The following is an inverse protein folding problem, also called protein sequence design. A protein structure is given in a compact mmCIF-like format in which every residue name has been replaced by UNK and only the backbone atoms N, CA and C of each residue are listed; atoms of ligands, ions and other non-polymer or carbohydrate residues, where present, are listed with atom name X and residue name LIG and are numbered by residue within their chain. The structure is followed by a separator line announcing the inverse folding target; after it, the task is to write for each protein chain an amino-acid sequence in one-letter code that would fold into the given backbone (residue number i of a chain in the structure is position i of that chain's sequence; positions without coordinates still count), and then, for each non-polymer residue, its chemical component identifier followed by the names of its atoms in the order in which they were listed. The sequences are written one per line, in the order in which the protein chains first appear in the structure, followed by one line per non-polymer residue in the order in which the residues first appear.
data_IF_831727426073
#
_entry.id   IF_831727426073
#
_cell.length_a   1.000
_cell.length_b   1.000
_cell.length_c   1.000
_cell.angle_alpha   90.00
_cell.angle_beta   90.00
_cell.angle_gamma   90.00
#
_symmetry.space_group_name_H-M   'P 1'
#
loop_
_entity.id
_entity.type
_entity.pdbx_description
1 polymer ?
#
# COMPACT_ATOMS: atom_id res chain seq x y z
N UNK A 1 3.79 12.11 -9.85
CA UNK A 1 2.81 13.27 -9.07
C UNK A 1 1.96 13.91 -9.82
N UNK A 2 0.86 14.16 -9.00
CA UNK A 2 -0.09 15.19 -10.08
C UNK A 2 0.76 16.58 -10.19
N UNK A 3 1.01 17.28 -9.71
CA UNK A 3 2.33 18.15 -10.04
C UNK A 3 3.06 17.62 -10.88
N UNK A 4 3.98 16.87 -11.55
CA UNK A 4 4.65 16.72 -12.32
C UNK A 4 3.47 16.72 -13.63
N UNK A 5 2.81 16.04 -13.53
CA UNK A 5 1.50 16.07 -15.00
C UNK A 5 1.21 17.51 -15.44
N UNK A 6 0.26 17.86 -14.46
CA UNK A 6 0.16 19.69 -14.33
C UNK A 6 1.56 20.41 -14.76
N UNK A 7 2.63 20.58 -14.37
CA UNK A 7 3.87 20.86 -14.81
C UNK A 7 4.28 20.48 -16.72
N UNK A 8 4.26 19.62 -16.42
CA UNK A 8 4.29 18.64 -18.26
C UNK A 8 3.73 19.13 -19.08
N UNK A 9 1.97 19.07 -18.56
CA UNK A 9 1.21 19.72 -19.52
C UNK A 9 0.78 21.32 -19.56
N UNK A 10 1.51 22.04 -18.82
CA UNK A 10 1.88 23.12 -19.45
C UNK A 10 3.00 23.33 -20.22
N UNK A 11 4.30 22.49 -20.10
CA UNK A 11 5.47 22.95 -20.89
C UNK A 11 5.00 22.29 -22.09
N UNK A 12 3.83 21.26 -22.79
CA UNK A 12 3.61 20.85 -23.59
C UNK A 12 2.69 21.94 -24.22
N UNK A 13 2.23 22.39 -23.57
CA UNK A 13 1.11 24.13 -24.29
C UNK A 13 2.12 25.09 -24.39
N UNK A 14 2.86 25.11 -23.68
CA UNK A 14 3.84 26.55 -24.31
C UNK A 14 4.62 26.17 -25.66
N UNK A 15 5.40 25.19 -25.50
CA UNK A 15 5.81 24.41 -26.88
C UNK A 15 4.79 23.57 -27.88
N UNK A 16 3.29 23.75 -28.22
CA UNK A 16 2.63 23.05 -29.25
C UNK A 16 3.00 23.64 -30.33
N UNK A 17 3.28 24.33 -30.51
CA UNK A 17 3.31 24.77 -32.47
C UNK A 17 4.52 23.95 -32.90
N UNK A 18 5.84 24.24 -31.98
CA UNK A 18 6.93 23.18 -32.40
C UNK A 18 7.34 21.54 -32.01
N UNK A 19 6.08 21.22 -31.07
CA UNK A 19 5.69 19.73 -30.89
C UNK A 19 4.40 19.36 -32.25
N UNK A 20 3.99 20.04 -32.76
CA UNK A 20 3.20 19.72 -33.53
C UNK A 20 3.84 19.57 -34.68
N UNK A 21 4.87 20.61 -35.12
CA UNK A 21 5.40 20.62 -36.50
C UNK A 21 6.41 19.59 -36.48
N UNK A 22 7.10 18.70 -35.18
CA UNK A 22 7.74 17.60 -35.16
C UNK A 22 6.81 16.94 -36.29
N UNK A 23 7.71 15.53 -36.96
CA UNK A 23 7.36 14.82 -37.72
C UNK A 23 6.45 13.50 -36.64
N UNK A 24 5.48 13.12 -37.15
CA UNK A 24 4.89 12.59 -36.62
C UNK A 24 5.29 10.92 -36.66
N UNK A 25 5.36 10.38 -35.69
CA UNK A 25 6.36 9.03 -35.55
C UNK A 25 5.69 7.96 -36.51
N UNK A 26 6.25 7.72 -37.49
CA UNK A 26 5.90 6.84 -38.16
C UNK A 26 5.43 5.19 -37.22
N UNK A 27 4.89 4.64 -37.44
CA UNK A 27 5.06 3.07 -37.47
C UNK A 27 6.05 2.44 -37.13
N UNK A 28 6.63 2.75 -37.75
CA UNK A 28 7.83 2.17 -38.27
C UNK A 28 9.36 2.62 -37.81
N UNK A 29 8.59 3.98 -36.95
CA UNK A 29 9.88 4.03 -36.56
C UNK A 29 10.25 3.45 -35.04
N UNK A 30 11.73 3.46 -34.71
CA UNK A 30 12.31 3.12 -33.45
C UNK A 30 11.74 4.06 -32.07
N UNK A 31 11.78 3.75 -30.79
CA UNK A 31 11.78 5.22 -29.91
C UNK A 31 13.14 5.87 -30.06
N UNK A 32 14.00 5.51 -30.18
CA UNK A 32 15.12 6.29 -30.79
C UNK A 32 15.23 7.57 -31.68
N UNK A 33 14.59 6.90 -32.62
CA UNK A 33 14.28 7.76 -34.22
C UNK A 33 13.32 8.98 -33.60
N UNK A 34 12.59 8.49 -32.62
CA UNK A 34 11.75 9.42 -31.98
C UNK A 34 11.84 10.63 -31.42
N UNK A 35 13.15 10.33 -30.56
CA UNK A 35 13.35 11.18 -29.65
C UNK A 35 14.49 11.76 -30.37
N UNK A 36 14.76 11.44 -31.23
CA UNK A 36 15.87 12.43 -32.10
C UNK A 36 14.97 13.64 -33.10
N UNK A 37 13.58 13.66 -33.18
CA UNK A 37 13.10 14.82 -33.74
C UNK A 37 12.46 15.78 -33.02
N UNK A 38 12.73 15.17 -31.32
CA UNK A 38 12.27 16.63 -30.88
C UNK A 38 13.19 17.60 -30.22
N UNK A 39 12.60 18.73 -29.87
CA UNK A 39 13.70 19.89 -29.02
C UNK A 39 14.70 19.70 -28.28
N UNK A 40 16.03 19.72 -27.83
CA UNK A 40 16.65 19.06 -26.70
C UNK A 40 16.66 19.80 -25.95
N UNK A 41 16.33 21.33 -25.98
CA UNK A 41 15.84 21.93 -24.60
C UNK A 41 14.37 21.42 -24.19
N UNK A 42 13.05 20.80 -24.69
CA UNK A 42 12.04 20.60 -24.10
C UNK A 42 12.21 19.01 -23.70
N UNK A 43 12.88 18.52 -24.23
CA UNK A 43 13.60 17.22 -24.17
C UNK A 43 14.12 17.18 -22.41
N UNK A 44 15.15 18.63 -22.14
CA UNK A 44 15.45 18.26 -20.86
C UNK A 44 14.63 19.02 -19.82
N UNK A 45 14.08 20.17 -20.34
CA UNK A 45 12.83 20.49 -19.44
C UNK A 45 11.92 19.66 -19.06
N UNK A 46 11.29 18.51 -19.73
CA UNK A 46 10.54 17.40 -19.38
C UNK A 46 10.86 16.65 -17.89
N UNK A 47 12.55 16.37 -19.01
CA UNK A 47 13.10 15.97 -17.41
C UNK A 47 13.36 16.34 -15.99
N UNK A 48 13.61 17.34 -16.23
CA UNK A 48 13.98 18.23 -15.00
C UNK A 48 12.73 18.15 -14.28
N UNK A 49 11.50 18.22 -15.10
CA UNK A 49 10.18 18.13 -14.22
C UNK A 49 9.80 16.77 -13.38
N UNK A 50 10.49 15.58 -14.22
CA UNK A 50 9.96 14.38 -13.66
C UNK A 50 11.01 14.21 -12.51
N UNK A 51 11.35 14.85 -11.25
CA UNK A 51 12.45 15.00 -10.51
C UNK A 51 11.51 14.11 -9.04
N UNK A 52 10.43 13.66 -9.28
CA UNK A 52 9.75 12.97 -8.15
C UNK A 52 9.98 14.08 -6.90
N UNK A 53 10.41 15.10 -6.72
CA UNK A 53 10.39 15.86 -5.58
C UNK A 53 8.73 16.44 -5.28
N UNK A 54 8.72 16.45 -3.65
CA UNK A 54 7.15 16.97 -3.47
C UNK A 54 6.27 15.44 -3.59
N UNK A 55 6.30 14.85 -4.31
CA UNK A 55 5.67 13.92 -4.79
C UNK A 55 5.34 12.53 -3.21
N UNK A 56 4.60 12.65 -2.49
CA UNK A 56 4.67 11.96 -1.29
C UNK A 56 4.26 10.59 -1.78
N UNK A 57 3.72 10.27 -2.96
CA UNK A 57 3.37 8.71 -2.98
C UNK A 57 4.20 8.29 -3.87
N UNK A 58 5.00 8.70 -4.79
CA UNK A 58 6.70 8.48 -5.31
C UNK A 58 7.83 8.41 -4.35
N UNK A 59 8.05 9.59 -3.51
CA UNK A 59 8.40 9.37 -2.30
C UNK A 59 8.54 8.05 -1.48
N UNK A 60 7.46 7.84 -1.45
CA UNK A 60 6.54 6.48 -0.24
C UNK A 60 6.79 5.40 -0.94
N UNK A 61 6.29 4.87 -2.62
CA UNK A 61 5.98 3.89 -3.13
C UNK A 61 7.03 3.67 -4.28
N UNK A 62 8.12 4.68 -4.38
CA UNK A 62 8.66 4.38 -5.38
C UNK A 62 8.83 4.95 -6.82
N UNK A 63 9.27 4.71 -7.92
CA UNK A 63 8.93 4.68 -8.99
C UNK A 63 10.26 4.04 -10.44
N UNK A 64 9.51 3.00 -11.14
CA UNK A 64 10.49 2.87 -11.80
C UNK A 64 10.17 2.56 -13.56
N UNK A 65 11.18 3.64 -14.22
CA UNK A 65 11.21 4.41 -15.82
C UNK A 65 12.19 3.73 -16.32
N UNK A 66 11.92 2.26 -17.16
CA UNK A 66 12.89 2.01 -17.62
C UNK A 66 13.78 2.49 -19.10
N UNK A 67 12.71 3.54 -19.53
CA UNK A 67 13.35 4.54 -20.13
C UNK A 67 13.94 5.91 -19.82
N UNK A 68 14.02 6.04 -18.65
CA UNK A 68 14.47 7.05 -17.84
C UNK A 68 15.27 6.95 -16.46
N UNK A 69 16.42 5.80 -16.54
CA UNK A 69 16.98 5.25 -15.04
C UNK A 69 17.02 6.28 -14.46
N UNK A 70 17.53 7.36 -14.53
CA UNK A 70 18.06 8.69 -13.70
C UNK A 70 16.84 9.29 -12.96
N UNK A 71 15.67 9.07 -13.23
CA UNK A 71 14.31 9.56 -12.43
C UNK A 71 14.00 8.95 -11.74
N UNK A 72 14.76 7.63 -11.12
CA UNK A 72 14.20 6.45 -10.43
C UNK A 72 13.63 6.79 -9.27
N UNK A 73 13.12 6.00 -8.54
CA UNK A 73 12.59 6.71 -6.86
C UNK A 73 12.61 5.69 -6.50
N UNK A 74 13.83 5.60 -5.54
CA UNK A 74 13.75 4.09 -4.38
C UNK A 74 12.52 4.14 -3.35
N UNK A 75 11.68 3.02 -3.03
CA UNK A 75 10.73 3.34 -1.78
C UNK A 75 10.90 3.24 -0.90
N UNK A 76 10.19 4.14 0.03
CA UNK A 76 10.77 4.20 1.68
C UNK A 76 9.68 3.80 2.18
N UNK A 77 8.95 2.70 1.39
CA UNK A 77 7.52 2.39 2.08
C UNK A 77 7.57 0.76 1.77
N UNK A 78 7.25 -0.38 2.18
CA UNK A 78 7.24 -1.79 2.16
C UNK A 78 5.84 -1.66 2.30
N UNK A 79 4.60 -2.61 1.33
CA UNK A 79 3.51 -3.44 1.95
C UNK A 79 3.23 -4.65 1.53
N UNK A 80 3.09 -5.85 2.67
CA UNK A 80 3.37 -6.91 2.82
C UNK A 80 2.06 -7.51 2.00
N UNK A 81 1.86 -8.58 1.48
CA UNK A 81 0.41 -9.32 1.12
C UNK A 81 0.26 -9.81 2.77
N UNK A 82 -1.66 -9.10 2.83
CA UNK A 82 -2.09 -10.01 3.64
C UNK A 82 -2.30 -11.26 3.69
N UNK A 83 -2.23 -12.07 4.89
CA UNK A 83 -2.45 -13.71 5.13
C UNK A 83 -3.40 -13.40 5.69
N UNK A 84 -4.20 -14.78 5.64
CA UNK A 84 -5.21 -15.47 6.65
C UNK A 84 -4.28 -15.80 7.87
N UNK A 85 -5.03 -15.81 9.27
CA UNK A 85 -4.13 -16.12 10.41
C UNK A 85 -4.86 -17.15 10.98
N UNK A 86 -6.02 -18.02 10.11
CA UNK A 86 -6.20 -19.28 10.05
C UNK A 86 -6.35 -20.19 8.78
N UNK A 87 -6.88 -21.22 8.89
CA UNK A 87 -7.10 -22.02 7.59
C UNK A 87 -8.14 -21.70 6.92
N UNK A 88 -7.95 -21.23 5.58
CA UNK A 88 -9.29 -20.76 4.85
C UNK A 88 -9.71 -22.09 4.00
N UNK A 89 -10.95 -22.53 4.23
CA UNK A 89 -11.45 -23.22 3.19
C UNK A 89 -12.27 -22.25 2.44
N UNK A 90 -12.05 -22.78 0.93
CA UNK A 90 -12.44 -22.22 -0.21
C UNK A 90 -14.21 -22.42 -0.83
N UNK A 91 -14.76 -21.96 -1.03
CA UNK A 91 -15.57 -22.60 -1.59
C UNK A 91 -16.25 -21.70 -2.78
N UNK A 92 -17.03 -22.95 -3.62
CA UNK A 92 -17.08 -22.66 -4.92
C UNK A 92 -18.75 -22.44 -5.39
N UNK A 93 -18.79 -21.39 -6.47
CA UNK A 93 -20.14 -21.39 -6.69
C UNK A 93 -20.45 -21.02 -7.95
N UNK A 94 -20.90 -21.98 -8.97
CA UNK A 94 -21.00 -22.57 -10.16
C UNK A 94 -22.47 -21.63 -11.24
N UNK A 95 -22.01 -21.08 -11.92
CA UNK A 95 -22.66 -19.66 -12.88
C UNK A 95 -22.86 -20.42 -13.87
N UNK A 96 -23.69 -20.05 -14.54
CA UNK A 96 -24.05 -20.65 -16.45
C UNK A 96 -24.70 -18.92 -17.29
N UNK A 97 -24.18 -18.80 -17.79
CA UNK A 97 -25.11 -17.52 -18.98
C UNK A 97 -25.58 -18.39 -20.00
N UNK A 98 -27.09 -17.88 -19.65
CA UNK A 98 -28.01 -18.72 -20.78
C UNK A 98 -28.12 -17.40 -21.80
N UNK A 99 -28.38 -17.20 -23.18
CA UNK A 99 -29.09 -16.55 -24.15
C UNK A 99 -30.16 -16.57 -24.03
N UNK A 100 -31.32 -15.99 -23.34
CA UNK A 100 -32.53 -16.07 -23.46
C UNK A 100 -33.30 -15.57 -24.57
N UNK A 101 -32.50 -15.36 -26.26
CA UNK A 101 -32.75 -14.97 -27.38
C UNK A 101 -32.29 -15.74 -28.40
N UNK A 102 -31.54 -17.15 -27.37
CA UNK A 102 -30.92 -17.95 -28.75
C UNK A 102 -32.23 -18.72 -29.42
N UNK A 103 -32.24 -19.05 -31.05
CA UNK A 103 -33.05 -19.77 -31.75
C UNK A 103 -33.36 -21.22 -31.34
N UNK A 104 -34.23 -21.89 -31.21
CA UNK A 104 -34.44 -23.25 -30.85
C UNK A 104 -33.44 -24.24 -31.80
N UNK A 105 -32.38 -24.49 -31.20
CA UNK A 105 -31.44 -25.66 -31.97
C UNK A 105 -29.94 -25.10 -31.60
N UNK A 106 -29.95 -23.84 -31.14
CA UNK A 106 -28.80 -23.53 -30.72
C UNK A 106 -28.10 -23.78 -29.62
N UNK A 107 -27.05 -23.65 -29.13
CA UNK A 107 -26.28 -23.78 -28.25
C UNK A 107 -26.89 -22.63 -26.97
N UNK A 108 -28.02 -22.90 -25.96
CA UNK A 108 -28.20 -21.91 -25.15
C UNK A 108 -27.26 -21.60 -24.22
N UNK A 109 -26.21 -22.19 -23.65
CA UNK A 109 -24.96 -21.69 -22.41
C UNK A 109 -24.20 -20.99 -23.25
N UNK A 110 -23.54 -20.51 -22.75
CA UNK A 110 -22.56 -19.46 -24.06
C UNK A 110 -21.25 -19.30 -22.96
N UNK A 111 -21.63 -19.49 -21.38
CA UNK A 111 -20.69 -19.69 -20.74
C UNK A 111 -20.90 -20.41 -19.51
N UNK A 112 -19.74 -21.22 -18.97
CA UNK A 112 -20.09 -22.20 -17.39
C UNK A 112 -18.44 -21.85 -16.85
N UNK A 113 -18.81 -20.75 -15.95
CA UNK A 113 -17.44 -20.38 -15.15
C UNK A 113 -18.18 -20.73 -13.37
N UNK A 114 -16.95 -20.58 -12.56
CA UNK A 114 -17.35 -20.69 -11.28
C UNK A 114 -16.61 -18.78 -10.48
N UNK A 115 -17.12 -19.01 -9.08
CA UNK A 115 -16.66 -18.06 -8.59
C UNK A 115 -15.98 -18.43 -6.97
N UNK A 116 -14.94 -18.17 -6.57
CA UNK A 116 -14.67 -18.63 -5.38
C UNK A 116 -14.97 -17.27 -4.43
N UNK A 117 -15.15 -18.27 -3.52
CA UNK A 117 -15.16 -17.28 -2.39
C UNK A 117 -14.69 -17.75 -1.21
N UNK A 118 -14.47 -16.91 -0.11
CA UNK A 118 -13.50 -17.13 1.23
C UNK A 118 -13.54 -16.28 2.16
N UNK A 119 -13.37 -16.70 3.14
CA UNK A 119 -13.74 -15.75 4.67
C UNK A 119 -12.52 -15.88 5.43
N UNK A 120 -11.87 -14.96 5.63
CA UNK A 120 -10.73 -15.26 6.48
C UNK A 120 -10.79 -13.85 7.99
N UNK A 121 -10.05 -13.86 8.88
CA UNK A 121 -9.29 -12.93 9.25
C UNK A 121 -7.66 -13.02 8.53
N UNK A 122 -7.96 -11.61 8.40
CA UNK A 122 -6.36 -11.21 7.91
C UNK A 122 -5.43 -10.40 8.08
N UNK A 123 -3.79 -11.18 8.70
CA UNK A 123 -3.07 -9.74 8.74
C UNK A 123 -2.45 -9.19 7.94
N UNK A 124 -2.29 -7.76 8.02
CA UNK A 124 -1.51 -6.74 6.83
C UNK A 124 -0.62 -6.08 7.58
N UNK A 125 0.42 -6.17 6.87
CA UNK A 125 1.80 -5.40 7.26
C UNK A 125 2.53 -4.31 6.68
N UNK A 126 2.78 -3.40 7.41
CA UNK A 126 3.88 -2.54 5.88
C UNK A 126 4.71 -1.55 7.19
N UNK A 127 5.62 -1.42 6.62
CA UNK A 127 7.08 -0.42 7.06
C UNK A 127 7.38 0.51 6.23
N UNK A 128 7.72 1.85 6.49
CA UNK A 128 8.12 3.07 6.47
C UNK A 128 9.42 3.12 7.21
N UNK A 129 10.58 3.71 6.06
CA UNK A 129 11.55 4.47 6.68
C UNK A 129 11.80 5.44 6.47
N UNK A 130 11.18 6.27 7.45
CA UNK A 130 11.44 7.26 7.63
C UNK A 130 12.37 8.79 7.23
N UNK A 131 14.08 7.89 7.62
CA UNK A 131 14.59 8.40 6.94
C UNK A 131 15.16 8.72 5.84
N UNK A 132 14.16 7.40 4.97
CA UNK A 132 14.90 7.68 3.37
C UNK A 132 13.48 8.20 2.68
N UNK A 133 12.26 8.42 3.38
CA UNK A 133 11.37 9.03 3.30
C UNK A 133 11.30 10.71 3.21
N UNK A 134 12.49 11.43 4.15
CA UNK A 134 12.93 12.68 4.39
C UNK A 134 13.86 12.59 3.21
N UNK A 135 14.94 11.75 2.72
CA UNK A 135 16.00 11.94 1.89
C UNK A 135 15.17 11.88 0.84
N UNK A 136 14.14 11.07 0.50
CA UNK A 136 13.40 11.35 -0.71
C UNK A 136 12.94 12.38 -1.26
N UNK A 137 11.66 12.96 -0.24
CA UNK A 137 10.96 14.12 -0.33
C UNK A 137 12.17 15.83 -0.22
N UNK A 138 13.42 16.01 0.63
CA UNK A 138 14.04 16.66 0.92
C UNK A 138 13.21 17.67 1.99
N UNK A 139 12.25 17.13 2.32
CA UNK A 139 11.06 18.15 3.01
C UNK A 139 10.92 17.03 4.39
N UNK A 140 11.01 17.39 5.67
CA UNK A 140 10.60 16.74 6.81
C UNK A 140 9.41 17.14 6.98
N UNK A 141 8.41 18.63 7.22
CA UNK A 141 7.21 18.61 7.32
C UNK A 141 6.26 17.99 6.47
N UNK A 142 6.97 17.72 5.33
CA UNK A 142 6.08 16.86 3.77
C UNK A 142 6.10 15.09 4.40
N UNK A 143 7.70 14.94 4.27
CA UNK A 143 7.40 13.23 5.21
C UNK A 143 6.44 13.29 6.44
N UNK A 144 6.16 13.79 7.47
CA UNK A 144 5.70 13.76 8.47
C UNK A 144 3.96 13.34 8.14
N UNK A 145 3.44 14.40 7.41
CA UNK A 145 1.98 14.40 6.31
C UNK A 145 1.73 13.37 5.88
N UNK A 146 2.92 12.96 5.36
CA UNK A 146 2.68 11.38 4.42
C UNK A 146 2.79 10.27 5.43
N UNK A 147 3.22 10.46 6.25
CA UNK A 147 3.52 9.10 7.48
C UNK A 147 2.25 9.34 7.81
N UNK A 148 1.57 10.23 8.64
CA UNK A 148 0.48 10.56 9.27
C UNK A 148 -0.70 9.47 8.25
N UNK A 149 -0.83 10.70 6.79
CA UNK A 149 -2.03 10.15 6.08
C UNK A 149 -1.32 8.80 5.97
N UNK A 150 -0.39 8.20 5.50
CA UNK A 150 -0.38 6.60 5.18
C UNK A 150 -0.89 6.22 6.71
N UNK A 151 -0.78 6.33 7.62
CA UNK A 151 -1.19 5.42 8.80
C UNK A 151 -2.63 5.61 8.79
N UNK A 152 -3.30 6.34 8.50
CA UNK A 152 -4.94 6.21 8.37
C UNK A 152 -5.44 5.89 7.06
N UNK A 153 -4.83 5.71 5.79
CA UNK A 153 -4.70 5.42 4.42
C UNK A 153 -4.40 3.65 4.85
N UNK A 154 -4.04 3.33 5.63
CA UNK A 154 -3.40 1.58 5.96
C UNK A 154 -4.71 0.90 6.89
N UNK A 155 -5.10 1.78 7.02
CA UNK A 155 -6.59 1.44 8.03
C UNK A 155 -8.04 1.13 7.12
N UNK A 156 -8.18 2.39 6.77
CA UNK A 156 -9.40 2.75 5.42
C UNK A 156 -9.26 2.67 4.04
N UNK A 157 -8.08 2.45 3.61
CA UNK A 157 -8.08 1.93 2.28
C UNK A 157 -7.97 0.52 1.80
N UNK A 158 -9.49 -0.36 2.01
CA UNK A 158 -9.47 -1.63 1.48
C UNK A 158 -9.70 -1.64 -0.21
N UNK A 159 -8.73 -3.04 -0.64
CA UNK A 159 -9.09 -3.23 -2.33
C UNK A 159 -10.46 -3.26 -2.40
N UNK A 160 -10.64 -2.48 -3.76
CA UNK A 160 -12.18 -2.26 -4.13
C UNK A 160 -12.23 -3.34 -5.36
N UNK A 161 -11.61 -4.57 -5.22
CA UNK A 161 -11.75 -5.53 -6.25
C UNK A 161 -12.88 -6.58 -5.40
N UNK A 162 -14.05 -6.71 -6.49
CA UNK A 162 -15.16 -7.70 -6.06
C UNK A 162 -15.96 -7.25 -4.98
N UNK A 163 -16.05 -5.21 -4.83
CA UNK A 163 -16.86 -4.87 -3.51
C UNK A 163 -17.97 -5.24 -3.81
N UNK A 164 -18.49 -5.25 -5.08
CA UNK A 164 -20.16 -5.08 -5.41
C UNK A 164 -20.68 -6.34 -4.93
N UNK A 165 -19.49 -7.55 -4.94
CA UNK A 165 -19.88 -8.98 -4.44
C UNK A 165 -19.72 -8.99 -3.39
N UNK A 166 -19.06 -8.61 -2.74
CA UNK A 166 -18.73 -8.85 -1.34
C UNK A 166 -19.39 -8.17 -0.37
N UNK A 167 -18.88 -6.86 -0.66
CA UNK A 167 -19.30 -4.99 -0.02
C UNK A 167 -18.23 -5.54 1.28
N UNK A 168 -17.17 -5.82 1.00
CA UNK A 168 -15.82 -6.28 2.60
C UNK A 168 -15.38 -4.84 2.73
N UNK A 169 -16.34 -4.08 3.32
CA UNK A 169 -16.06 -2.94 4.12
C UNK A 169 -15.43 -2.98 6.00
N UNK A 170 -15.36 -3.97 5.92
CA UNK A 170 -15.01 -4.36 7.43
C UNK A 170 -13.77 -4.04 7.94
N UNK A 171 -13.80 -2.70 9.10
CA UNK A 171 -12.70 -2.52 9.36
C UNK A 171 -11.87 -3.18 10.67
N UNK A 172 -10.36 -2.68 10.55
CA UNK A 172 -9.93 -4.03 11.52
C UNK A 172 -10.11 -4.20 13.01
N UNK A 173 -10.08 -4.46 13.55
CA UNK A 173 -10.43 -4.96 15.18
C UNK A 173 -8.91 -4.70 15.98
N UNK A 174 -7.84 -4.85 14.99
CA UNK A 174 -6.18 -4.66 15.83
C UNK A 174 -5.51 -3.88 14.38
N UNK A 175 -5.14 -2.51 15.06
CA UNK A 175 -4.10 -1.99 14.61
C UNK A 175 -3.21 -1.87 15.67
N UNK A 176 -1.75 -1.90 15.05
CA UNK A 176 -0.70 -1.49 15.98
C UNK A 176 0.42 -1.29 15.57
N UNK A 177 1.00 -0.04 16.62
CA UNK A 177 2.22 0.52 15.21
C UNK A 177 3.13 0.47 16.42
N UNK A 178 4.62 -0.01 15.52
CA UNK A 178 5.88 0.35 16.11
C UNK A 178 6.42 1.53 15.67
N UNK A 179 7.14 2.18 16.38
CA UNK A 179 8.30 2.91 16.02
C UNK A 179 9.75 2.06 16.50
N UNK A 180 10.99 1.55 15.84
CA UNK A 180 11.88 0.69 15.68
C UNK A 180 13.31 1.70 15.34
N UNK A 181 14.02 1.30 16.13
CA UNK A 181 15.52 2.19 15.50
C UNK A 181 16.32 1.53 15.20
N UNK A 182 15.66 -0.03 15.03
CA UNK A 182 16.98 -0.98 14.96
C UNK A 182 15.60 -1.58 13.38
N UNK A 183 16.20 -2.77 13.01
CA UNK A 183 15.35 -3.19 11.82
C UNK A 183 14.15 -3.52 12.04
N UNK A 184 13.23 -3.13 10.94
CA UNK A 184 11.91 -3.53 11.06
C UNK A 184 11.34 -5.53 11.37
N UNK A 185 10.61 -5.73 12.13
CA UNK A 185 10.01 -6.87 12.28
C UNK A 185 9.08 -6.73 11.98
N UNK A 186 8.58 -7.95 10.40
CA UNK A 186 7.04 -8.66 9.86
C UNK A 186 6.70 -9.90 11.23
N UNK A 187 5.61 -9.93 11.59
CA UNK A 187 5.14 -10.39 12.69
C UNK A 187 4.28 -11.96 11.98
N UNK A 188 4.17 -11.47 10.57
CA UNK A 188 3.25 -12.91 9.86
C UNK A 188 4.36 -14.30 10.69
N UNK A 189 5.34 -14.56 11.06
CA UNK A 189 5.66 -16.17 12.01
C UNK A 189 4.48 -16.42 12.92
N UNK A 190 3.65 -15.61 13.22
CA UNK A 190 2.61 -15.59 14.54
C UNK A 190 1.57 -16.66 13.92
N UNK A 191 1.40 -16.58 13.12
CA UNK A 191 0.44 -17.59 11.91
C UNK A 191 0.81 -19.04 11.54
N UNK A 192 2.28 -19.16 11.70
CA UNK A 192 3.10 -20.14 10.93
C UNK A 192 2.04 -21.38 11.01
N UNK A 193 1.62 -21.57 12.14
CA UNK A 193 0.49 -22.44 12.70
C UNK A 193 -0.81 -21.13 12.70
N UNK A 194 -1.64 -21.92 12.17
CA UNK A 194 -3.34 -21.54 12.07
C UNK A 194 -3.68 -21.57 13.59
N UNK A 195 -4.26 -20.04 13.66
CA UNK A 195 -4.81 -20.20 14.75
C UNK A 195 -6.39 -21.45 14.11
N UNK A 196 -6.94 -21.83 15.01
CA UNK A 196 -7.85 -22.68 15.11
C UNK A 196 -9.15 -22.11 16.02
N UNK A 197 -10.50 -22.02 15.55
CA UNK A 197 -10.95 -21.57 15.94
C UNK A 197 -11.65 -22.52 17.02
N UNK A 198 -12.45 -21.61 18.21
CA UNK A 198 -12.92 -22.12 20.06
C UNK A 198 -14.29 -21.39 19.47
N UNK A 199 -15.00 -22.45 20.66
CA UNK A 199 -16.45 -22.08 21.08
C UNK A 199 -16.15 -21.18 22.09
N UNK A 200 -15.10 -20.74 22.80
CA UNK A 200 -15.39 -19.58 23.75
C UNK A 200 -15.00 -18.45 23.51
N UNK A 201 -14.24 -18.46 22.45
CA UNK A 201 -13.04 -16.88 21.91
C UNK A 201 -13.37 -16.48 20.81
N UNK A 202 -13.65 -15.70 19.93
CA UNK A 202 -13.38 -15.34 18.67
C UNK A 202 -12.26 -15.36 17.93
N UNK A 203 -12.33 -15.67 16.75
CA UNK A 203 -11.25 -15.64 16.37
C UNK A 203 -10.23 -14.68 15.83
N UNK A 204 -10.37 -13.21 15.68
CA UNK A 204 -10.05 -12.21 15.95
C UNK A 204 -9.47 -12.04 17.32
N UNK A 205 -9.87 -11.89 18.22
CA UNK A 205 -8.78 -12.54 19.37
C UNK A 205 -8.25 -13.23 20.05
N UNK A 206 -8.36 -14.41 19.25
CA UNK A 206 -7.03 -15.40 19.73
C UNK A 206 -6.13 -15.01 18.60
N UNK A 207 -6.48 -14.39 17.11
CA UNK A 207 -5.25 -14.00 16.33
C UNK A 207 -4.21 -12.84 16.94
N UNK A 208 -5.12 -12.01 17.68
CA UNK A 208 -4.20 -11.10 18.77
C UNK A 208 -3.53 -11.56 19.86
N UNK A 209 -4.20 -12.44 20.26
CA UNK A 209 -3.30 -13.44 21.70
C UNK A 209 -1.91 -13.94 20.71
N UNK A 210 -2.20 -14.67 19.27
CA UNK A 210 -0.80 -15.05 18.90
C UNK A 210 0.43 -14.16 18.13
N UNK A 211 -0.37 -12.83 18.10
CA UNK A 211 0.11 -11.63 17.69
C UNK A 211 1.24 -11.65 18.71
N UNK A 212 1.02 -11.12 19.72
CA UNK A 212 1.35 -10.44 21.07
C UNK A 212 1.99 -11.31 21.36
N UNK A 213 1.98 -12.45 21.64
CA UNK A 213 2.96 -13.88 22.09
C UNK A 213 3.99 -14.15 21.16
N UNK A 214 4.20 -13.95 20.12
CA UNK A 214 5.18 -13.49 18.53
C UNK A 214 5.75 -12.74 18.95
N UNK A 215 5.46 -11.23 19.38
CA UNK A 215 6.22 -9.93 19.22
C UNK A 215 6.84 -10.05 20.57
N UNK A 216 6.55 -10.95 21.78
CA UNK A 216 6.95 -10.54 23.21
C UNK A 216 8.11 -11.84 23.00
N UNK A 217 7.91 -12.75 22.12
CA UNK A 217 9.05 -13.71 21.91
C UNK A 217 10.20 -13.13 20.54
N UNK A 218 9.51 -12.66 20.13
CA UNK A 218 10.80 -12.02 19.00
C UNK A 218 11.69 -10.35 19.90
N UNK A 219 10.85 -10.08 20.82
CA UNK A 219 11.57 -8.76 21.67
C UNK A 219 12.88 -9.63 22.57
N UNK A 220 12.33 -11.24 22.92
CA UNK A 220 13.05 -11.55 24.11
C UNK A 220 14.49 -12.44 23.27
N UNK A 221 14.62 -12.30 22.15
CA UNK A 221 15.69 -12.74 21.37
C UNK A 221 16.78 -11.94 20.21
N UNK A 222 15.51 -10.80 20.70
CA UNK A 222 16.33 -9.82 19.26
C UNK A 222 16.52 -8.18 19.77
N UNK A 223 15.88 -8.34 21.16
CA UNK A 223 15.85 -6.87 22.02
C UNK A 223 14.82 -6.28 21.36
N UNK A 224 13.92 -5.38 22.38
CA UNK A 224 12.50 -4.13 21.97
C UNK A 224 12.90 -3.05 21.51
N UNK A 225 14.80 -3.07 21.42
CA UNK A 225 15.36 -1.79 20.66
C UNK A 225 14.65 -0.45 21.17
N UNK A 226 14.34 -0.58 22.21
CA UNK A 226 13.78 0.83 22.99
C UNK A 226 12.15 1.55 21.67
N UNK A 227 11.70 0.23 21.51
CA UNK A 227 10.28 0.33 20.58
C UNK A 227 9.31 1.14 21.34
N UNK A 228 8.65 2.67 20.57
CA UNK A 228 7.68 2.89 21.49
C UNK A 228 6.64 2.31 20.47
N UNK A 229 5.46 1.99 20.63
CA UNK A 229 4.33 1.01 20.55
C UNK A 229 2.93 1.89 20.84
N UNK A 230 1.98 1.51 19.80
CA UNK A 230 0.80 2.49 20.13
C UNK A 230 -0.20 1.80 19.28
N UNK A 231 -1.54 1.46 19.66
CA UNK A 231 -2.70 0.45 19.51
C UNK A 231 -4.25 1.09 19.33
N UNK A 232 -4.94 0.51 18.82
CA UNK A 232 -6.22 0.62 18.48
C UNK A 232 -6.58 -0.63 18.86
N UNK A 233 -7.11 -1.25 19.58
CA UNK A 233 -7.70 -3.03 19.93
C UNK A 233 -9.05 -2.89 20.54
N UNK A 234 -9.88 -3.35 19.59
CA UNK A 234 -11.34 -3.55 20.05
C UNK A 234 -11.31 -5.15 20.81
N UNK A 235 -10.62 -6.22 20.67
CA UNK A 235 -10.49 -7.44 21.12
C UNK A 235 -10.19 -7.89 22.46
N UNK A 236 -9.55 -6.50 23.19
CA UNK A 236 -8.86 -6.40 24.78
C UNK A 236 -8.12 -7.42 25.01
N UNK A 237 -7.13 -8.37 23.85
CA UNK A 237 -6.45 -9.16 23.69
C UNK A 237 -4.99 -8.89 23.62
N UNK A 238 -4.82 -7.91 23.22
CA UNK A 238 -3.39 -6.90 23.50
C UNK A 238 -2.55 -6.23 25.05
N UNK A 239 -1.69 -7.08 25.21
CA UNK A 239 -0.90 -6.35 26.73
C UNK A 239 -1.43 -5.12 27.22
N UNK A 240 -1.91 -4.45 27.84
CA UNK A 240 -1.88 -3.42 28.29
C UNK A 240 -0.69 -2.86 29.12
N UNK A 241 0.02 -3.50 29.59
CA UNK A 241 1.95 -3.08 29.45
C UNK A 241 2.50 -2.72 28.57
N UNK A 242 2.36 -3.11 27.01
CA UNK A 242 2.55 -3.27 25.96
C UNK A 242 2.43 -2.03 24.90
N UNK A 243 2.98 -0.56 25.52
CA UNK A 243 2.77 -0.05 24.55
C UNK A 243 1.33 1.48 24.71
N UNK A 244 0.67 2.55 24.40
CA UNK A 244 -0.28 3.04 24.76
C UNK A 244 -0.96 2.89 23.66
N UNK A 245 -2.52 2.71 24.18
CA UNK A 245 -3.51 2.68 23.96
C UNK A 245 -4.48 3.64 23.18
N UNK A 246 -4.96 4.12 22.38
CA UNK A 246 -5.58 4.87 21.91
C UNK A 246 -7.01 3.94 21.65
N UNK A 247 -7.96 5.20 21.49
CA UNK A 247 -9.55 5.19 21.06
C UNK A 247 -9.99 6.02 19.87
N UNK A 248 -8.83 6.12 19.15
CA UNK A 248 -9.18 6.86 17.78
C UNK A 248 -8.10 6.64 17.09
N UNK A 249 -8.65 6.84 15.74
CA UNK A 249 -7.60 6.44 14.53
C UNK A 249 -6.73 7.82 14.18
N UNK A 250 -7.41 8.58 14.45
CA UNK A 250 -6.79 10.11 14.36
C UNK A 250 -5.84 10.19 15.40
N UNK A 251 -5.67 10.02 16.79
CA UNK A 251 -5.20 10.20 18.23
C UNK A 251 -4.25 9.21 17.70
N UNK A 252 -3.94 8.30 17.73
CA UNK A 252 -2.95 7.20 16.87
C UNK A 252 -2.36 7.65 15.86
N UNK A 253 -3.10 8.41 14.52
CA UNK A 253 -2.17 8.95 13.54
C UNK A 253 -0.45 10.28 14.12
N UNK A 254 -1.62 10.71 15.03
CA UNK A 254 -1.10 12.18 15.40
C UNK A 254 -0.10 11.62 16.20
N UNK A 255 -0.37 10.62 17.18
CA UNK A 255 0.85 9.84 17.87
C UNK A 255 2.23 9.25 16.87
N UNK A 256 1.86 9.01 16.25
CA UNK A 256 3.07 8.19 15.02
C UNK A 256 3.44 9.63 14.40
N UNK A 257 2.60 10.47 13.89
CA UNK A 257 3.32 12.02 13.64
C UNK A 257 4.40 12.75 14.69
N UNK A 258 4.26 12.82 15.99
CA UNK A 258 4.66 12.87 16.63
C UNK A 258 5.86 12.60 17.20
N UNK A 259 6.23 11.34 17.42
CA UNK A 259 7.21 10.27 17.37
C UNK A 259 8.20 10.71 16.74
N UNK A 260 7.58 10.05 15.50
CA UNK A 260 8.61 10.42 14.51
C UNK A 260 9.26 11.74 14.25
N UNK A 261 8.55 12.88 14.47
CA UNK A 261 8.92 14.36 14.33
C UNK A 261 10.16 14.19 15.48
N UNK A 262 9.92 13.93 16.96
CA UNK A 262 11.20 13.83 17.78
C UNK A 262 12.52 13.16 17.61
N UNK A 263 12.19 12.06 16.51
CA UNK A 263 13.25 11.15 16.27
C UNK A 263 13.89 11.81 15.24
N UNK A 264 13.27 12.66 14.45
CA UNK A 264 13.86 13.38 13.16
C UNK A 264 14.91 14.69 13.68
N UNK A 265 14.58 15.07 15.18
CA UNK A 265 15.57 16.16 15.63
C UNK A 265 14.67 17.97 14.95
N UNK A 266 13.36 17.20 14.74
CA UNK A 266 11.80 19.09 14.85
C UNK A 266 11.44 19.26 16.01
#
# INVERSE_FOLDING_TARGET
GQGEIEALAQLIHKHWDELAAAPAPDAKKTKKEVKAGLPDEIVKAAKALLNGQKAVDIAMFGRMLADMPGVNQDAACQVAHAISTHRVEREFDYFTAVDDKAEPGEPQVEMISQIEFNSATFYRYAVIDANKLVSNLKETNLALIGIKAFSMAMVSAIPTGKQNTFAAHNPPSFVGVALRHASPFNLANAFEKPVWPRVDKELTVLSVEALAKHDAKVASFYGDGQDAWAYLDMTGAWPDDKGTAFTSLDALAQWVESQVRTELGD
#
